data_IF_561927598431
#
_entry.id   IF_561927598431
#
_cell.length_a   1.000
_cell.length_b   1.000
_cell.length_c   1.000
_cell.angle_alpha   90.00
_cell.angle_beta   90.00
_cell.angle_gamma   90.00
#
_symmetry.space_group_name_H-M   'P 1'
#
loop_
_entity.id
_entity.type
_entity.pdbx_description
1 polymer ?
#
# COMPACT_ATOMS: atom_id res chain seq x y z
N UNK A 1 18.44 10.68 -21.35
CA UNK A 1 17.63 9.38 -21.82
C UNK A 1 16.68 9.36 -20.75
N UNK A 2 15.34 8.62 -20.62
CA UNK A 2 14.55 8.65 -19.90
C UNK A 2 14.61 7.32 -19.55
N UNK A 3 14.91 7.19 -18.16
CA UNK A 3 14.20 5.90 -17.57
C UNK A 3 13.13 5.29 -17.63
N UNK A 4 13.19 4.42 -18.41
CA UNK A 4 11.86 3.47 -18.21
C UNK A 4 11.23 3.23 -17.00
N UNK A 5 10.01 3.88 -17.08
CA UNK A 5 9.05 3.70 -15.99
C UNK A 5 9.26 2.53 -15.18
N UNK A 6 9.69 2.00 -14.17
CA UNK A 6 9.85 0.47 -13.87
C UNK A 6 8.56 0.32 -13.60
N UNK A 7 7.56 -0.37 -14.91
CA UNK A 7 6.51 -1.04 -14.66
C UNK A 7 6.80 -2.55 -13.38
N UNK A 8 6.61 -2.67 -12.45
CA UNK A 8 6.40 -3.14 -11.15
C UNK A 8 7.38 -3.19 -10.01
N UNK A 9 6.79 -3.53 -8.74
CA UNK A 9 7.77 -3.43 -7.49
C UNK A 9 8.48 -4.14 -7.53
N UNK A 10 9.83 -3.71 -6.97
CA UNK A 10 11.09 -4.22 -7.58
C UNK A 10 11.31 -5.04 -6.01
N UNK A 11 11.61 -6.21 -6.45
CA UNK A 11 11.70 -7.57 -5.06
C UNK A 11 12.90 -6.76 -4.42
N UNK A 12 13.04 -6.84 -3.05
CA UNK A 12 14.12 -7.18 -2.42
C UNK A 12 14.19 -8.12 -1.63
N UNK A 13 15.37 -8.32 -0.78
CA UNK A 13 15.66 -9.44 0.24
C UNK A 13 14.78 -9.24 1.28
N UNK A 14 13.92 -8.09 1.27
CA UNK A 14 13.00 -8.20 2.60
C UNK A 14 11.41 -8.22 1.65
N UNK A 15 11.37 -8.77 0.55
CA UNK A 15 10.14 -9.07 0.32
C UNK A 15 9.12 -9.61 1.08
N UNK A 16 9.95 -10.63 2.00
CA UNK A 16 8.93 -11.53 2.94
C UNK A 16 8.94 -10.71 4.20
N UNK A 17 9.24 -9.51 4.32
CA UNK A 17 9.09 -9.00 5.77
C UNK A 17 8.04 -8.72 6.19
N UNK A 18 7.67 -8.69 7.65
CA UNK A 18 6.05 -8.85 8.38
C UNK A 18 5.49 -7.15 7.62
N UNK A 19 6.41 -6.26 7.83
CA UNK A 19 6.27 -4.74 7.00
C UNK A 19 6.70 -4.23 5.62
N UNK A 20 5.81 -4.12 4.46
CA UNK A 20 6.55 -3.43 3.36
C UNK A 20 6.13 -1.77 3.22
N UNK A 21 7.14 -1.24 3.21
CA UNK A 21 6.92 0.23 2.90
C UNK A 21 7.11 0.58 1.25
N UNK A 22 6.75 1.01 0.56
CA UNK A 22 6.25 1.15 -0.83
C UNK A 22 6.13 2.72 -1.32
N UNK A 23 6.60 3.73 -2.18
CA UNK A 23 6.21 4.52 -2.46
C UNK A 23 5.87 4.47 -4.12
N UNK A 24 4.80 5.30 -4.15
CA UNK A 24 3.99 5.04 -5.86
C UNK A 24 3.83 6.72 -6.02
N UNK A 25 3.39 7.01 -7.33
CA UNK A 25 2.61 7.60 -8.46
C UNK A 25 1.16 7.80 -8.18
N UNK A 26 0.03 8.39 -8.03
CA UNK A 26 -1.14 8.87 -8.21
C UNK A 26 -1.13 8.89 -9.66
N UNK A 27 -2.00 8.11 -10.46
CA UNK A 27 -2.44 8.27 -11.66
C UNK A 27 -3.07 9.55 -12.03
N UNK A 28 -3.48 10.13 -11.21
CA UNK A 28 -4.16 11.41 -11.19
C UNK A 28 -3.95 12.31 -10.44
N UNK A 29 -4.32 13.81 -10.41
CA UNK A 29 -4.34 15.15 -9.70
C UNK A 29 -4.56 14.75 -8.10
N UNK A 30 -3.93 15.21 -7.49
CA UNK A 30 -3.59 15.11 -5.89
C UNK A 30 -5.42 15.02 -5.21
N UNK A 31 -5.97 16.08 -5.41
CA UNK A 31 -7.73 16.02 -5.06
C UNK A 31 -8.40 14.83 -5.51
N UNK A 32 -8.74 14.40 -6.43
CA UNK A 32 -9.29 13.78 -7.49
C UNK A 32 -8.86 12.50 -6.73
N UNK A 33 -7.54 12.38 -6.85
CA UNK A 33 -7.06 10.90 -6.42
C UNK A 33 -7.28 10.08 -4.80
N UNK A 34 -7.41 11.37 -3.98
CA UNK A 34 -7.98 11.26 -2.49
C UNK A 34 -9.70 10.78 -2.20
N UNK A 35 -10.36 11.09 -3.24
CA UNK A 35 -11.74 11.15 -3.09
C UNK A 35 -11.56 9.43 -3.98
N UNK A 36 -11.41 9.77 -4.84
CA UNK A 36 -11.31 8.29 -6.10
C UNK A 36 -11.34 6.87 -5.49
N UNK A 37 -9.71 7.44 -4.63
CA UNK A 37 -9.17 6.28 -3.91
C UNK A 37 -9.73 5.88 -2.98
N UNK A 38 -10.76 6.58 -2.02
CA UNK A 38 -11.73 5.91 -0.54
C UNK A 38 -12.59 5.51 -1.38
N UNK A 39 -13.01 5.68 -2.31
CA UNK A 39 -14.04 5.08 -3.00
C UNK A 39 -13.85 3.91 -3.55
N UNK A 40 -12.85 3.59 -4.22
CA UNK A 40 -12.16 2.44 -4.58
C UNK A 40 -11.88 1.81 -3.95
N UNK A 41 -11.33 1.97 -2.10
CA UNK A 41 -11.15 1.03 -1.52
C UNK A 41 -12.65 0.56 -0.38
N UNK A 42 -13.85 1.71 -0.73
CA UNK A 42 -15.07 1.35 0.24
C UNK A 42 -15.75 0.36 -1.12
N UNK A 43 -15.51 0.35 -2.11
CA UNK A 43 -15.97 -0.35 -3.38
C UNK A 43 -15.56 -1.93 -3.37
N UNK A 44 -13.95 -2.17 -2.72
CA UNK A 44 -13.72 -3.34 -2.26
C UNK A 44 -13.85 -3.74 -0.79
N UNK A 45 -14.32 -4.97 -1.45
CA UNK A 45 -14.71 -6.39 -0.20
C UNK A 45 -13.69 -6.41 0.41
N UNK A 46 -12.57 -6.01 0.22
CA UNK A 46 -11.33 -6.84 0.74
C UNK A 46 -10.77 -5.16 1.93
N UNK A 47 -10.97 -4.51 1.72
CA UNK A 47 -10.87 -3.08 2.70
C UNK A 47 -11.60 -3.09 3.72
N UNK A 48 -11.48 -2.25 5.01
CA UNK A 48 -12.83 -2.48 6.14
C UNK A 48 -11.62 -1.34 6.96
N UNK A 49 -12.52 -1.11 7.87
CA UNK A 49 -12.13 -0.06 9.01
C UNK A 49 -11.27 1.00 8.75
N UNK A 50 -11.91 1.69 7.16
CA UNK A 50 -11.14 2.51 6.97
C UNK A 50 -11.64 3.76 7.70
N UNK A 51 -10.39 5.07 7.90
CA UNK A 51 -10.08 6.13 8.57
C UNK A 51 -9.27 6.91 8.44
N UNK A 52 -9.66 8.27 8.06
CA UNK A 52 -8.39 9.13 7.67
C UNK A 52 -7.85 9.79 9.11
N UNK A 53 -6.56 9.78 9.09
CA UNK A 53 -6.11 10.75 9.69
C UNK A 53 -5.49 12.33 9.88
N UNK A 54 -6.22 13.18 9.53
CA UNK A 54 -5.93 14.54 8.92
C UNK A 54 -6.27 14.61 7.27
N UNK A 55 -5.67 15.35 6.73
CA UNK A 55 -5.77 15.25 4.98
C UNK A 55 -4.65 14.08 4.56
N UNK A 56 -3.40 13.73 4.83
CA UNK A 56 -2.71 13.19 4.32
C UNK A 56 -2.35 11.66 4.54
N UNK A 57 -3.28 11.55 5.83
CA UNK A 57 -2.85 9.92 6.00
C UNK A 57 -4.73 8.96 5.88
N UNK A 58 -4.53 7.90 5.35
CA UNK A 58 -5.60 7.27 5.48
C UNK A 58 -4.92 5.75 5.82
N UNK A 59 -5.69 5.35 7.19
CA UNK A 59 -5.21 3.81 7.42
C UNK A 59 -6.71 3.21 7.69
N UNK A 60 -6.33 1.58 7.21
CA UNK A 60 -7.06 0.69 6.71
C UNK A 60 -6.36 -0.54 7.24
N UNK A 61 -8.10 -1.67 7.22
CA UNK A 61 -7.63 -2.95 6.82
C UNK A 61 -8.14 -3.59 5.52
N UNK A 62 -6.84 -4.86 5.61
CA UNK A 62 -7.01 -5.30 3.71
C UNK A 62 -6.96 -6.63 4.61
N UNK A 63 -7.63 -7.29 3.28
CA UNK A 63 -7.92 -8.92 3.60
C UNK A 63 -7.27 -9.83 2.65
N UNK A 64 -5.99 -10.39 2.49
CA UNK A 64 -5.32 -10.85 1.27
C UNK A 64 -6.01 -12.06 0.84
N UNK A 65 -6.76 -12.83 1.45
CA UNK A 65 -7.81 -13.87 1.25
C UNK A 65 -9.32 -14.18 1.45
N UNK A 66 -9.37 -15.07 1.46
CA UNK A 66 -10.93 -15.31 1.84
C UNK A 66 -10.53 -15.47 3.68
N UNK A 67 -10.00 -16.01 4.30
CA UNK A 67 -9.92 -15.98 5.59
C UNK A 67 -10.64 -14.56 6.24
N UNK A 68 -10.19 -14.66 7.31
CA UNK A 68 -10.70 -13.77 8.61
C UNK A 68 -9.40 -12.84 9.02
N UNK A 69 -8.13 -13.59 8.60
CA UNK A 69 -6.92 -12.23 8.76
C UNK A 69 -6.94 -11.34 7.87
N UNK A 70 -6.21 -10.48 8.61
CA UNK A 70 -6.21 -8.75 7.94
C UNK A 70 -5.00 -7.99 8.22
N UNK A 71 -4.23 -7.55 7.47
CA UNK A 71 -3.04 -6.48 7.83
C UNK A 71 -3.61 -5.16 8.30
N UNK A 72 -2.65 -4.05 8.25
CA UNK A 72 -3.07 -2.76 8.50
C UNK A 72 -2.31 -2.50 7.64
N UNK A 73 -3.09 -1.44 6.46
CA UNK A 73 -2.32 -0.73 5.98
C UNK A 73 -2.38 1.07 5.79
N UNK A 74 -1.81 1.53 5.53
CA UNK A 74 -1.93 3.69 5.49
C UNK A 74 -1.25 3.60 4.68
N UNK A 75 -2.06 4.93 3.94
CA UNK A 75 -1.62 5.55 2.65
C UNK A 75 -1.24 6.78 3.20
N UNK A 76 0.16 7.17 3.07
CA UNK A 76 0.51 8.77 3.13
C UNK A 76 0.82 8.96 2.42
N UNK A 77 0.43 10.63 1.86
CA UNK A 77 0.53 11.04 0.68
C UNK A 77 1.46 12.15 1.10
N UNK A 78 2.66 12.43 0.26
CA UNK A 78 3.41 13.63 0.56
C UNK A 78 3.08 14.47 -0.41
N UNK A 79 2.78 15.86 0.02
CA UNK A 79 2.28 16.83 -0.62
C UNK A 79 3.34 17.77 -1.26
N UNK A 80 4.47 17.34 -0.92
CA UNK A 80 5.52 18.44 -2.03
C UNK A 80 5.80 17.30 -2.44
N UNK A 81 5.95 16.14 -3.10
CA UNK A 81 6.16 15.74 -4.13
C UNK A 81 5.29 14.88 -5.12
N UNK A 82 4.16 14.87 -4.42
CA UNK A 82 2.53 14.31 -4.82
C UNK A 82 3.06 12.62 -5.15
N UNK A 83 4.29 12.16 -4.10
CA UNK A 83 4.17 10.57 -3.99
C UNK A 83 3.21 10.30 -2.80
N UNK A 84 3.05 8.39 -2.87
CA UNK A 84 1.77 8.18 -2.42
C UNK A 84 3.04 6.77 -1.57
N UNK A 85 2.92 7.25 0.09
CA UNK A 85 3.47 6.20 0.79
C UNK A 85 2.94 4.84 1.21
N UNK A 86 2.88 3.73 0.51
CA UNK A 86 2.24 2.88 1.01
C UNK A 86 2.78 1.93 2.48
N UNK A 87 2.39 2.17 3.59
CA UNK A 87 2.66 0.46 4.71
C UNK A 87 1.92 -0.03 4.73
N UNK A 88 2.20 -1.06 4.56
CA UNK A 88 1.99 -2.47 5.32
C UNK A 88 2.55 -3.08 6.28
N UNK A 89 1.50 -3.27 7.44
CA UNK A 89 2.28 -4.28 8.76
C UNK A 89 1.19 -5.43 8.73
N UNK A 90 1.85 -6.49 8.94
CA UNK A 90 1.05 -7.97 9.70
C UNK A 90 0.46 -7.21 10.75
N UNK A 91 -1.17 -7.45 10.74
CA UNK A 91 -2.08 -6.99 11.74
C UNK A 91 -2.06 -7.83 12.93
N UNK A 92 -2.51 -7.68 14.18
CA UNK A 92 -2.04 -8.11 15.21
C UNK A 92 -3.41 -9.58 15.96
N UNK A 93 -3.95 -10.18 14.70
CA UNK A 93 -4.50 -11.12 15.04
C UNK A 93 -4.46 -12.22 13.32
N UNK A 94 -3.69 -11.75 12.55
CA UNK A 94 -3.00 -13.14 12.36
C UNK A 94 -2.51 -13.85 12.89
N UNK A 95 -3.50 -15.03 13.29
CA UNK A 95 -3.27 -15.97 13.51
C UNK A 95 -3.61 -17.19 12.42
N UNK A 96 -2.81 -17.70 11.87
CA UNK A 96 -2.92 -18.33 10.64
C UNK A 96 -3.69 -19.56 10.72
N UNK A 97 -4.38 -19.92 9.77
CA UNK A 97 -4.82 -21.45 9.32
C UNK A 97 -3.64 -21.85 7.89
N UNK A 98 -2.66 -22.43 8.34
CA UNK A 98 -2.03 -23.08 7.42
C UNK A 98 -0.15 -21.80 7.15
N UNK A 99 0.24 -20.94 8.43
CA UNK A 99 1.15 -20.56 8.01
C UNK A 99 1.67 -19.83 7.44
N UNK A 100 1.09 -18.56 6.57
CA UNK A 100 1.39 -17.58 5.80
C UNK A 100 1.76 -16.20 6.76
N UNK A 101 3.62 -16.58 7.80
CA UNK A 101 3.81 -15.32 8.07
C UNK A 101 5.12 -14.52 6.79
N UNK A 102 5.26 -15.03 5.96
CA UNK A 102 6.24 -14.50 5.27
C UNK A 102 5.49 -13.98 3.81
N UNK A 103 5.70 -12.09 3.53
CA UNK A 103 5.32 -12.09 2.48
C UNK A 103 3.50 -11.17 2.42
N UNK A 104 2.74 -11.73 3.47
CA UNK A 104 1.83 -11.52 3.49
C UNK A 104 1.29 -9.53 3.06
N UNK A 105 1.78 -9.16 3.97
CA UNK A 105 2.41 -7.88 3.85
C UNK A 105 2.56 -6.84 2.21
N UNK A 106 3.32 -8.33 1.42
CA UNK A 106 3.77 -7.71 -0.07
C UNK A 106 2.78 -8.56 -0.77
N UNK A 107 2.05 -9.17 -0.79
CA UNK A 107 0.75 -9.75 -1.49
C UNK A 107 -0.34 -8.45 -1.06
N UNK A 108 -0.45 -8.23 -0.27
CA UNK A 108 -1.19 -7.25 0.39
C UNK A 108 -1.17 -5.70 -0.60
N UNK A 109 0.53 -5.10 -0.18
CA UNK A 109 1.12 -4.44 -1.27
C UNK A 109 0.51 -4.19 -2.52
N UNK A 110 0.82 -5.70 -3.41
CA UNK A 110 0.57 -5.58 -4.55
C UNK A 110 -0.91 -6.09 -5.16
N UNK A 111 -1.85 -6.63 -4.22
CA UNK A 111 -3.35 -6.37 -4.52
C UNK A 111 -3.77 -4.52 -4.43
N UNK A 112 -3.34 -3.97 -3.39
CA UNK A 112 -3.53 -2.69 -3.07
C UNK A 112 -3.46 -1.64 -4.54
N UNK A 113 -1.90 -1.68 -4.85
CA UNK A 113 -1.90 -0.96 -6.03
C UNK A 113 -2.54 -1.71 -7.25
N UNK A 114 -3.10 -2.47 -7.56
CA UNK A 114 -3.53 -3.13 -8.66
C UNK A 114 -5.09 -2.37 -8.35
N UNK A 115 -5.92 -2.46 -6.72
CA UNK A 115 -7.06 -1.93 -6.87
C UNK A 115 -6.83 -0.32 -6.88
N UNK A 116 -6.12 -0.07 -7.15
CA UNK A 116 -6.12 1.77 -6.98
C UNK A 116 -4.67 2.55 -7.89
N UNK A 117 -4.72 1.89 -8.86
CA UNK A 117 -3.91 2.19 -10.09
C UNK A 117 -2.48 2.68 -9.50
N UNK A 118 -1.97 2.72 -8.68
CA UNK A 118 -0.91 3.50 -8.01
C UNK A 118 0.54 2.66 -8.44
N UNK A 119 0.97 3.80 -8.93
CA UNK A 119 2.02 3.23 -9.83
C UNK A 119 3.40 3.14 -9.43
N UNK A 120 4.30 2.30 -9.35
CA UNK A 120 5.50 2.13 -8.39
C UNK A 120 6.34 2.95 -8.97
N UNK A 121 7.09 3.79 -7.45
CA UNK A 121 8.22 4.84 -8.28
C UNK A 121 9.25 4.46 -7.78
N UNK A 122 10.45 4.41 -8.69
CA UNK A 122 12.00 3.68 -8.10
C UNK A 122 12.58 4.90 -7.52
N UNK A 123 12.06 5.79 -6.91
CA UNK A 123 12.13 6.78 -5.58
C UNK A 123 12.94 5.97 -4.57
N UNK A 124 14.42 5.74 -4.55
CA UNK A 124 15.14 5.46 -3.98
C UNK A 124 15.06 6.26 -2.44
N UNK A 125 14.19 6.01 -1.48
CA UNK A 125 14.35 7.08 0.16
C UNK A 125 16.20 6.86 0.61
N UNK A 126 16.94 7.52 -0.01
CA UNK A 126 17.87 7.51 0.69
C UNK A 126 17.41 8.39 2.17
N UNK A 127 17.75 7.96 3.43
CA UNK A 127 17.53 8.42 4.68
C UNK A 127 18.30 9.47 4.77
N UNK A 128 18.26 10.85 5.59
CA UNK A 128 19.20 11.69 5.73
C UNK A 128 19.89 11.69 6.60
N UNK A 129 21.48 11.14 6.61
CA UNK A 129 22.29 11.23 7.16
C UNK A 129 22.11 11.93 8.71
#
# INVERSE_FOLDING_TARGET
MAVPDAAGVRLRAGALDERQTHSFRPATAKDVWREGLHDELRSSARAFNIGADGDAELSFRWRPGRAKNSVRATLTLNGASGTVVLDVREGDCCTGAAGIRKGAAFIVLCQIALTTGLRPTDAVAVPPT
#
